data_IF_607354671073
#
_entry.id   IF_607354671073
#
_cell.length_a   1.000
_cell.length_b   1.000
_cell.length_c   1.000
_cell.angle_alpha   90.00
_cell.angle_beta   90.00
_cell.angle_gamma   90.00
#
_symmetry.space_group_name_H-M   'P 1'
#
loop_
_entity.id
_entity.type
_entity.pdbx_description
1 polymer ?
#
# COMPACT_ATOMS: atom_id res chain seq x y z
N UNK A 1 -20.33 -19.89 54.01
CA UNK A 1 -20.92 -19.69 52.82
C UNK A 1 -21.11 -18.02 52.07
N UNK A 2 -20.93 -17.26 53.46
CA UNK A 2 -21.46 -16.01 52.82
C UNK A 2 -19.63 -15.24 52.43
N UNK A 3 -19.23 -15.65 52.58
CA UNK A 3 -17.54 -15.55 52.01
C UNK A 3 -17.68 -16.02 50.32
N UNK A 4 -17.44 -17.38 50.12
CA UNK A 4 -17.70 -17.49 48.83
C UNK A 4 -18.46 -16.83 47.65
N UNK A 5 -19.57 -16.21 48.65
CA UNK A 5 -20.78 -14.89 47.53
C UNK A 5 -20.13 -14.06 47.43
N UNK A 6 -19.35 -13.23 47.90
CA UNK A 6 -18.92 -12.40 48.35
C UNK A 6 -17.51 -12.40 46.80
N UNK A 7 -16.73 -13.08 47.29
CA UNK A 7 -15.64 -13.71 46.23
C UNK A 7 -16.29 -13.98 44.65
N UNK A 8 -17.28 -14.56 44.53
CA UNK A 8 -18.08 -14.57 43.24
C UNK A 8 -18.66 -13.54 42.71
N UNK A 9 -19.15 -12.43 43.27
CA UNK A 9 -19.56 -11.31 43.27
C UNK A 9 -18.32 -10.09 42.92
N UNK A 10 -17.20 -10.21 43.28
CA UNK A 10 -16.51 -9.31 43.15
C UNK A 10 -15.91 -9.98 41.50
N UNK A 11 -15.64 -11.36 41.41
CA UNK A 11 -14.79 -12.14 40.51
C UNK A 11 -15.75 -11.60 39.11
N UNK A 12 -17.37 -11.62 39.27
CA UNK A 12 -18.14 -11.36 37.94
C UNK A 12 -18.45 -9.56 38.01
N UNK A 13 -17.74 -8.69 39.13
CA UNK A 13 -17.71 -7.17 38.68
C UNK A 13 -16.49 -7.16 38.63
N UNK A 14 -15.58 -7.89 38.67
CA UNK A 14 -14.11 -7.59 37.91
C UNK A 14 -14.18 -7.97 36.23
N UNK A 15 -15.01 -8.99 36.07
CA UNK A 15 -15.09 -9.56 34.47
C UNK A 15 -15.79 -8.85 34.00
N UNK A 16 -16.99 -7.89 34.51
CA UNK A 16 -18.11 -6.91 34.25
C UNK A 16 -17.12 -5.84 33.67
N UNK A 17 -16.24 -5.35 34.23
CA UNK A 17 -15.20 -3.87 33.94
C UNK A 17 -14.56 -4.33 33.20
N UNK A 18 -13.65 -5.40 32.92
CA UNK A 18 -12.77 -5.87 31.91
C UNK A 18 -12.91 -6.06 30.76
N UNK A 19 -14.73 -6.60 30.66
CA UNK A 19 -15.63 -6.75 29.34
C UNK A 19 -15.72 -4.85 28.86
N UNK A 20 -16.19 -4.84 29.71
CA UNK A 20 -16.50 -2.88 29.22
C UNK A 20 -15.22 -2.46 28.86
N UNK A 21 -13.87 -2.32 29.67
CA UNK A 21 -12.74 -2.05 29.14
C UNK A 21 -12.57 -2.23 27.66
N UNK A 22 -12.25 -3.50 27.55
CA UNK A 22 -12.41 -4.59 26.19
C UNK A 22 -13.13 -3.85 25.06
N UNK A 23 -14.48 -3.41 25.28
CA UNK A 23 -15.03 -2.75 24.25
C UNK A 23 -14.58 -1.54 24.25
N UNK A 24 -14.43 -0.70 25.29
CA UNK A 24 -13.89 0.73 25.02
C UNK A 24 -12.72 0.63 23.98
N UNK A 25 -12.25 -0.19 23.86
CA UNK A 25 -10.47 -0.05 23.79
C UNK A 25 -11.05 -0.85 21.97
N UNK A 26 -11.92 -1.78 21.89
CA UNK A 26 -12.09 -2.10 20.51
C UNK A 26 -12.50 -1.03 20.04
N UNK A 27 -13.67 -0.43 20.23
CA UNK A 27 -14.63 0.77 19.55
C UNK A 27 -13.54 1.47 19.24
N UNK A 28 -12.83 2.20 19.82
CA UNK A 28 -12.09 3.38 19.50
C UNK A 28 -10.64 2.95 18.66
N UNK A 29 -10.54 1.73 18.19
CA UNK A 29 -9.66 1.22 16.97
C UNK A 29 -9.76 1.41 15.73
N UNK A 30 -9.10 2.68 14.79
CA UNK A 30 -9.17 2.68 13.60
C UNK A 30 -8.76 0.92 12.66
N UNK A 31 -9.25 1.11 11.87
CA UNK A 31 -9.39 -0.16 10.76
C UNK A 31 -9.48 -0.20 9.68
N UNK A 32 -10.03 1.34 9.12
CA UNK A 32 -9.97 1.96 7.97
C UNK A 32 -8.73 2.01 6.66
N UNK A 33 -8.61 1.63 5.79
CA UNK A 33 -7.36 1.45 5.49
C UNK A 33 -7.64 2.93 4.44
N UNK A 34 -6.06 3.58 4.08
CA UNK A 34 -6.42 4.74 2.93
C UNK A 34 -6.69 4.22 1.60
N UNK A 35 -7.50 5.16 1.22
CA UNK A 35 -7.63 5.01 -0.39
C UNK A 35 -6.48 5.24 -1.48
N UNK A 36 -6.49 4.87 -2.53
CA UNK A 36 -5.48 5.59 -3.59
C UNK A 36 -6.82 6.05 -4.77
N UNK A 37 -5.82 7.40 -5.11
CA UNK A 37 -6.40 7.85 -6.18
C UNK A 37 -5.33 8.06 -6.88
N UNK A 38 -5.64 8.14 -8.60
CA UNK A 38 -4.65 8.36 -9.60
C UNK A 38 -4.78 9.20 -10.47
N UNK A 39 -4.13 9.99 -10.96
CA UNK A 39 -4.15 11.08 -12.02
C UNK A 39 -4.17 10.47 -13.26
N UNK A 40 -4.58 10.48 -14.23
CA UNK A 40 -4.36 10.11 -15.82
C UNK A 40 -2.91 11.01 -15.54
N UNK A 41 -1.59 10.15 -16.22
CA UNK A 41 -0.35 11.15 -15.86
C UNK A 41 0.34 10.33 -17.19
N UNK A 42 0.77 10.97 -18.73
CA UNK A 42 1.64 10.71 -19.55
C UNK A 42 3.18 10.21 -19.41
N UNK A 43 3.71 9.19 -18.52
CA UNK A 43 4.75 9.09 -17.60
C UNK A 43 5.64 7.60 -18.70
N UNK A 44 6.62 7.84 -18.72
CA UNK A 44 7.61 6.39 -19.40
C UNK A 44 8.42 6.29 -18.46
N UNK A 45 8.56 5.00 -17.93
CA UNK A 45 9.85 4.84 -17.75
C UNK A 45 11.31 4.35 -18.14
N UNK A 46 11.86 5.03 -17.18
CA UNK A 46 13.38 5.36 -18.20
C UNK A 46 14.16 4.23 -17.02
N UNK A 47 15.28 3.61 -17.14
CA UNK A 47 15.93 2.76 -15.74
C UNK A 47 16.82 3.67 -15.41
N UNK A 48 17.61 4.69 -16.15
CA UNK A 48 18.28 5.82 -16.22
C UNK A 48 18.00 7.38 -15.36
N UNK A 49 16.39 7.62 -15.48
CA UNK A 49 15.37 8.28 -14.50
C UNK A 49 15.70 8.40 -13.70
N UNK A 50 15.20 7.09 -12.55
CA UNK A 50 14.46 6.69 -11.86
C UNK A 50 13.74 6.67 -11.41
N UNK A 51 12.90 6.11 -9.87
CA UNK A 51 11.74 6.28 -9.95
C UNK A 51 10.32 7.36 -9.46
N UNK A 52 11.54 8.57 -9.14
CA UNK A 52 10.44 9.77 -8.79
C UNK A 52 9.05 10.17 -9.47
N UNK A 53 9.39 10.25 -10.79
CA UNK A 53 8.22 10.58 -11.76
C UNK A 53 7.16 9.95 -11.66
N UNK A 54 7.19 8.17 -11.61
CA UNK A 54 6.41 7.18 -11.23
C UNK A 54 4.69 7.36 -10.01
N UNK A 55 5.66 8.32 -9.05
CA UNK A 55 4.76 8.73 -7.79
C UNK A 55 3.37 9.72 -8.47
N UNK A 56 4.00 10.69 -9.45
CA UNK A 56 3.13 11.47 -9.97
C UNK A 56 1.78 10.91 -10.36
N UNK A 57 0.74 11.97 -9.57
CA UNK A 57 -0.57 12.05 -10.14
C UNK A 57 -0.93 10.80 -9.03
N UNK A 58 -0.44 10.60 -8.06
CA UNK A 58 -0.63 9.02 -6.78
C UNK A 58 -0.91 10.10 -5.81
N UNK A 59 -2.30 10.21 -5.51
CA UNK A 59 -2.78 10.82 -3.86
C UNK A 59 -3.20 9.64 -3.05
N UNK A 60 -3.23 9.29 -1.64
CA UNK A 60 -4.08 8.65 -0.63
C UNK A 60 -4.10 9.40 0.16
N UNK A 61 -6.41 9.01 0.37
CA UNK A 61 -6.76 9.29 1.49
C UNK A 61 -7.01 8.52 2.87
N UNK A 62 -7.13 9.15 3.78
CA UNK A 62 -7.61 8.14 4.89
C UNK A 62 -8.84 8.73 5.73
N UNK A 63 -9.83 8.49 6.16
CA UNK A 63 -10.85 9.07 6.89
C UNK A 63 -10.08 10.02 7.87
N UNK A 64 -9.63 8.97 8.72
CA UNK A 64 -8.78 9.14 10.32
C UNK A 64 -8.43 10.31 10.37
N UNK A 65 -7.29 9.85 9.37
CA UNK A 65 -5.33 10.51 8.99
C UNK A 65 -5.97 11.85 7.95
N UNK A 66 -6.69 11.98 7.48
CA UNK A 66 -6.85 12.70 5.91
C UNK A 66 -5.86 12.12 4.83
N UNK A 67 -5.19 13.55 4.66
CA UNK A 67 -4.20 13.36 3.25
C UNK A 67 -2.76 12.48 3.33
N UNK A 68 -2.90 11.62 2.43
CA UNK A 68 -1.44 10.74 3.49
C UNK A 68 -0.91 9.96 1.81
N UNK A 69 -0.99 11.57 0.99
CA UNK A 69 -0.17 11.23 -0.32
C UNK A 69 1.31 11.69 -0.11
N UNK A 70 1.70 11.92 0.77
CA UNK A 70 3.19 12.26 0.94
C UNK A 70 4.13 11.05 1.76
N UNK A 71 2.91 10.08 1.83
CA UNK A 71 3.30 8.67 2.75
C UNK A 71 3.58 7.32 1.87
N UNK A 72 2.83 7.91 0.19
CA UNK A 72 3.40 6.88 -0.33
C UNK A 72 4.25 6.42 -1.40
N UNK A 73 4.79 5.38 -0.61
CA UNK A 73 5.86 4.68 -1.31
C UNK A 73 5.83 3.70 -2.25
N UNK A 74 7.08 3.64 -3.20
CA UNK A 74 6.89 2.50 -3.96
C UNK A 74 7.65 1.18 -3.97
N UNK A 75 6.99 -0.23 -3.53
CA UNK A 75 7.11 -1.00 -2.82
C UNK A 75 8.05 -2.29 -3.89
N UNK A 76 7.20 -1.80 -5.16
CA UNK A 76 8.04 -2.79 -5.88
C UNK A 76 7.67 -2.45 -7.41
N UNK A 77 8.83 -2.44 -8.41
CA UNK A 77 8.35 -2.37 -9.49
C UNK A 77 9.13 -3.47 -10.69
N UNK A 78 8.10 -4.27 -11.34
CA UNK A 78 7.91 -5.28 -12.11
C UNK A 78 8.12 -5.02 -13.53
N UNK A 79 9.49 -5.08 -14.14
CA UNK A 79 9.82 -4.95 -15.34
C UNK A 79 8.82 -6.33 -16.83
N UNK A 80 8.28 -6.43 -17.58
CA UNK A 80 7.67 -6.72 -18.84
C UNK A 80 8.08 -6.18 -19.70
N UNK A 81 9.68 -6.85 -20.14
CA UNK A 81 10.54 -6.40 -21.37
C UNK A 81 9.57 -6.61 -22.55
N UNK A 82 9.20 -7.55 -22.37
CA UNK A 82 8.50 -8.09 -23.73
C UNK A 82 7.34 -7.47 -24.47
N UNK A 83 6.33 -6.67 -23.32
CA UNK A 83 5.37 -5.65 -23.57
C UNK A 83 5.82 -4.40 -23.65
N UNK A 84 7.33 -4.21 -22.89
CA UNK A 84 7.98 -2.40 -22.85
C UNK A 84 7.00 -2.13 -22.12
N UNK A 85 6.65 -2.44 -20.86
CA UNK A 85 6.40 -2.25 -19.68
C UNK A 85 6.29 -2.29 -18.37
N UNK A 86 6.33 -1.44 -17.27
CA UNK A 86 6.28 -1.81 -16.19
C UNK A 86 4.96 -1.98 -15.10
N UNK A 87 5.29 -2.39 -14.60
CA UNK A 87 4.05 -2.40 -13.20
C UNK A 87 4.97 -1.65 -12.11
N UNK A 88 4.12 -1.00 -11.22
CA UNK A 88 4.37 -0.19 -10.39
C UNK A 88 3.50 -0.79 -9.27
N UNK A 89 4.28 -0.84 -7.94
CA UNK A 89 3.21 -1.46 -6.97
C UNK A 89 3.61 -0.51 -5.77
N UNK A 90 2.37 0.41 -5.52
CA UNK A 90 2.36 1.54 -4.58
C UNK A 90 1.97 0.87 -2.79
N UNK A 91 2.71 1.57 -2.30
CA UNK A 91 1.41 1.36 -0.62
C UNK A 91 2.23 2.38 0.01
N UNK A 92 0.79 2.28 0.93
CA UNK A 92 0.61 3.71 1.89
C UNK A 92 0.02 3.21 3.49
N UNK A 93 0.81 3.67 4.65
CA UNK A 93 0.04 3.15 6.25
C UNK A 93 -0.36 4.70 6.57
N UNK A 94 -1.28 4.28 6.74
CA UNK A 94 -2.04 5.25 8.23
C UNK A 94 -1.11 5.45 9.78
N UNK A 95 -1.95 6.19 10.09
CA UNK A 95 -0.95 5.93 12.14
C UNK A 95 -1.65 4.62 12.65
N UNK A 96 -2.58 4.25 12.17
CA UNK A 96 -3.24 3.04 12.71
C UNK A 96 -2.62 1.53 12.45
N UNK A 97 -1.58 1.89 11.36
CA UNK A 97 -1.88 0.54 10.46
C UNK A 97 -1.98 -0.04 10.31
N UNK A 98 -2.76 0.08 9.47
CA UNK A 98 -3.51 -0.18 8.44
C UNK A 98 -3.12 0.21 6.82
N UNK A 99 -2.66 -0.95 5.71
CA UNK A 99 -2.25 -0.19 4.78
C UNK A 99 -2.86 -0.60 3.96
N UNK A 100 -2.99 0.10 2.70
CA UNK A 100 -3.81 0.29 1.19
C UNK A 100 -2.04 -0.08 0.45
N UNK A 101 -2.95 -1.03 -0.57
CA UNK A 101 -1.85 -1.40 -1.29
C UNK A 101 -2.56 -1.02 -3.22
N UNK A 102 -1.69 -0.70 -3.95
CA UNK A 102 -2.09 -0.42 -5.00
C UNK A 102 -1.09 -0.49 -6.60
N UNK A 103 -1.68 -0.48 -7.44
CA UNK A 103 -0.47 -1.09 -8.67
C UNK A 103 -0.91 -0.20 -10.19
N UNK A 104 -0.22 0.80 -10.85
CA UNK A 104 -0.20 1.14 -12.42
C UNK A 104 0.44 0.62 -12.87
N UNK A 105 0.40 0.50 -14.60
CA UNK A 105 1.09 0.17 -15.57
C UNK A 105 1.62 1.18 -16.29
N UNK A 106 2.81 1.38 -16.56
CA UNK A 106 3.57 2.39 -17.44
C UNK A 106 4.08 1.63 -18.58
N UNK A 107 4.22 2.33 -19.44
CA UNK A 107 5.22 1.95 -20.66
C UNK A 107 6.96 2.58 -20.35
N UNK A 108 7.84 1.51 -20.70
CA UNK A 108 9.25 1.66 -20.66
C UNK A 108 10.25 1.40 -21.71
N UNK A 109 11.22 1.79 -21.38
CA UNK A 109 12.32 1.79 -22.42
C UNK A 109 13.38 1.48 -21.55
N UNK A 110 13.68 0.03 -22.20
CA UNK A 110 14.64 -0.43 -21.66
C UNK A 110 15.97 -0.71 -22.50
N UNK A 111 16.99 0.08 -21.91
CA UNK A 111 18.52 0.00 -22.62
C UNK A 111 19.13 -1.70 -23.06
N UNK A 112 19.01 -1.74 -24.49
CA UNK A 112 19.47 -3.21 -24.66
C UNK A 112 18.50 -3.47 -25.88
N UNK A 113 17.25 -3.48 -26.18
CA UNK A 113 16.36 -3.79 -26.97
C UNK A 113 16.59 -3.35 -28.61
N UNK A 114 17.64 -2.33 -28.97
CA UNK A 114 18.37 -1.91 -29.72
C UNK A 114 19.25 -2.71 -30.22
N UNK A 115 19.63 -3.39 -29.38
CA UNK A 115 21.10 -4.12 -30.07
C UNK A 115 20.23 -5.67 -30.66
N UNK A 116 19.11 -6.30 -30.20
CA UNK A 116 18.63 -7.47 -29.98
C UNK A 116 18.17 -6.99 -31.69
N UNK A 117 16.90 -6.27 -31.66
CA UNK A 117 16.54 -5.69 -33.38
C UNK A 117 17.47 -5.90 -34.56
N UNK A 118 19.06 -4.82 -34.20
CA UNK A 118 19.96 -4.97 -34.98
C UNK A 118 20.94 -6.03 -35.37
N UNK A 119 20.73 -7.10 -34.27
CA UNK A 119 21.45 -8.52 -34.27
C UNK A 119 20.76 -9.15 -35.03
N UNK A 120 18.98 -9.35 -34.81
CA UNK A 120 18.49 -9.82 -35.90
C UNK A 120 17.99 -9.49 -37.59
N UNK A 121 18.17 -8.23 -37.45
CA UNK A 121 18.74 -7.47 -38.98
C UNK A 121 20.21 -7.71 -39.83
N UNK A 122 21.07 -8.09 -39.09
CA UNK A 122 22.60 -8.65 -39.98
C UNK A 122 22.59 -9.94 -39.81
N UNK A 123 21.41 -11.06 -39.60
CA UNK A 123 20.82 -12.44 -39.66
C UNK A 123 20.89 -13.03 -41.15
N UNK A 124 19.53 -11.84 -41.64
CA UNK A 124 18.80 -12.13 -42.59
C UNK A 124 19.65 -11.32 -44.19
N UNK A 125 20.59 -11.45 -44.14
CA UNK A 125 21.65 -10.70 -45.43
C UNK A 125 22.97 -12.17 -45.35
#
# INVERSE_FOLDING_TARGET
MKQGRIIGIALAVANGILILLCAILYLGKDRQEPEFTFQSVDTVYREENGTKELLTGATAWDKEDGDLSSRIVIEKISENREDGTVVVFYAVSDRAGNVARASRVFAAIFTGQDEESLASQYKNR
#
